data_IF_690878943978
#
_entry.id   IF_690878943978
#
_cell.length_a   1.000
_cell.length_b   1.000
_cell.length_c   1.000
_cell.angle_alpha   90.00
_cell.angle_beta   90.00
_cell.angle_gamma   90.00
#
_symmetry.space_group_name_H-M   'P 1'
#
loop_
_entity.id
_entity.type
_entity.pdbx_description
1 polymer ?
#
# COMPACT_ATOMS: atom_id res chain seq x y z
N UNK A 1 -9.74 -2.78 11.43
CA UNK A 1 -10.35 -2.20 10.24
C UNK A 1 -10.18 -3.13 8.73
N UNK A 2 -11.13 -2.44 8.00
CA UNK A 2 -11.33 -3.29 6.81
C UNK A 2 -11.46 -2.47 5.80
N UNK A 3 -10.46 -2.57 4.60
CA UNK A 3 -10.65 -1.72 3.73
C UNK A 3 -10.90 -2.43 1.98
N UNK A 4 -11.55 -2.22 1.04
CA UNK A 4 -12.08 -2.68 -0.16
C UNK A 4 -11.40 -1.24 -0.92
N UNK A 5 -10.57 -1.35 -2.00
CA UNK A 5 -10.77 -0.78 -2.77
C UNK A 5 -11.74 -0.68 -4.23
N UNK A 6 -11.76 0.28 -5.17
CA UNK A 6 -12.63 -0.24 -6.11
C UNK A 6 -12.33 1.19 -7.35
N UNK A 7 -12.88 0.86 -8.51
CA UNK A 7 -13.16 1.85 -9.37
C UNK A 7 -14.63 1.77 -9.97
N UNK A 8 -15.52 2.81 -9.59
CA UNK A 8 -17.00 3.13 -10.71
C UNK A 8 -16.77 4.56 -10.85
N UNK A 9 -18.41 4.46 -11.34
CA UNK A 9 -18.91 5.75 -11.76
C UNK A 9 -18.95 6.65 -10.53
N UNK A 10 -19.43 7.86 -10.74
CA UNK A 10 -19.36 9.24 -9.81
C UNK A 10 -20.48 8.87 -9.01
N UNK A 11 -22.01 8.67 -9.28
CA UNK A 11 -22.99 8.48 -8.92
C UNK A 11 -24.41 7.20 -9.86
N UNK A 12 -25.20 6.86 -9.45
CA UNK A 12 -26.53 6.31 -10.34
C UNK A 12 -26.91 6.86 -11.48
N UNK A 13 -26.32 8.37 -11.08
CA UNK A 13 -27.04 8.93 -12.78
C UNK A 13 -26.32 8.68 -13.94
N UNK A 14 -25.54 7.91 -13.64
CA UNK A 14 -24.14 7.66 -14.83
C UNK A 14 -24.21 6.29 -15.19
N UNK A 15 -25.39 5.67 -14.84
CA UNK A 15 -25.64 4.48 -14.86
C UNK A 15 -26.09 4.32 -16.45
N UNK A 16 -26.66 5.20 -17.25
CA UNK A 16 -26.99 5.55 -18.57
C UNK A 16 -26.03 6.11 -19.14
N UNK A 17 -24.62 6.82 -18.91
CA UNK A 17 -24.08 7.06 -19.25
C UNK A 17 -23.12 6.88 -20.36
N UNK A 18 -23.19 6.65 -21.43
CA UNK A 18 -22.73 5.76 -22.83
C UNK A 18 -21.15 5.53 -23.09
N UNK A 19 -20.49 6.87 -22.43
CA UNK A 19 -19.35 7.44 -22.30
C UNK A 19 -18.59 7.50 -20.98
N UNK A 20 -19.22 7.06 -19.95
CA UNK A 20 -18.84 7.33 -18.71
C UNK A 20 -17.56 5.71 -18.92
N UNK A 21 -16.30 6.37 -18.49
CA UNK A 21 -15.41 5.39 -18.00
C UNK A 21 -15.73 4.93 -15.95
N UNK A 22 -15.15 3.91 -15.59
CA UNK A 22 -15.42 3.88 -14.41
C UNK A 22 -13.85 5.29 -13.68
N UNK A 23 -14.26 6.51 -13.81
CA UNK A 23 -13.40 7.68 -13.75
C UNK A 23 -13.11 7.64 -12.39
N UNK A 24 -13.97 7.29 -11.39
CA UNK A 24 -13.72 7.51 -9.97
C UNK A 24 -13.05 6.26 -9.45
N UNK A 25 -12.45 6.50 -8.55
CA UNK A 25 -11.18 5.57 -7.42
C UNK A 25 -12.03 5.77 -5.92
N UNK A 26 -12.63 4.73 -5.45
CA UNK A 26 -13.48 4.57 -4.20
C UNK A 26 -12.82 3.50 -3.13
N UNK A 27 -13.10 3.89 -1.98
CA UNK A 27 -12.44 2.94 -1.06
C UNK A 27 -13.79 2.67 0.14
N UNK A 28 -14.13 1.47 0.50
CA UNK A 28 -15.21 0.50 1.10
C UNK A 28 -14.50 0.83 2.56
N UNK A 29 -14.53 1.38 3.67
CA UNK A 29 -14.40 1.17 5.12
C UNK A 29 -15.47 0.67 6.03
N UNK A 30 -14.94 -0.20 6.66
CA UNK A 30 -15.31 -1.15 7.93
C UNK A 30 -14.70 -1.11 9.47
N UNK A 31 -15.09 -0.06 10.02
CA UNK A 31 -15.10 -0.13 11.56
C UNK A 31 -15.75 -1.22 12.35
N UNK A 32 -16.21 -2.32 11.98
CA UNK A 32 -17.20 -2.97 12.30
C UNK A 32 -16.93 -4.34 12.01
N UNK A 33 -15.86 -4.72 11.87
CA UNK A 33 -15.12 -6.18 11.49
C UNK A 33 -15.64 -6.64 10.07
N UNK A 34 -16.32 -5.93 9.73
CA UNK A 34 -16.71 -5.96 8.46
C UNK A 34 -18.59 -6.24 7.90
N UNK A 35 -19.18 -6.22 8.89
CA UNK A 35 -20.38 -5.72 8.96
C UNK A 35 -20.91 -5.02 8.11
N UNK A 36 -20.40 -4.00 8.33
CA UNK A 36 -21.05 -2.51 7.36
C UNK A 36 -19.70 -1.88 6.52
N UNK A 37 -19.89 -1.57 5.49
CA UNK A 37 -18.92 -0.63 4.69
C UNK A 37 -19.45 0.32 4.44
N UNK A 38 -18.42 2.01 5.02
CA UNK A 38 -19.07 3.52 4.22
C UNK A 38 -18.04 3.67 3.03
N UNK A 39 -18.78 3.87 1.94
CA UNK A 39 -17.74 4.20 0.76
C UNK A 39 -17.39 5.57 0.82
N UNK A 40 -16.14 5.59 0.46
CA UNK A 40 -15.71 7.15 0.37
C UNK A 40 -14.85 7.28 -0.97
N UNK A 41 -15.18 8.64 -1.49
CA UNK A 41 -14.51 9.02 -2.43
C UNK A 41 -13.17 8.88 -2.20
N UNK A 42 -11.94 8.49 -3.47
CA UNK A 42 -10.45 8.67 -3.25
C UNK A 42 -10.05 9.85 -4.13
N UNK A 43 -10.53 9.77 -5.03
CA UNK A 43 -10.50 11.11 -6.31
C UNK A 43 -11.97 10.64 -7.49
N UNK A 44 -12.21 11.52 -8.06
CA UNK A 44 -13.07 11.40 -9.17
C UNK A 44 -12.05 12.63 -10.82
N UNK A 45 -12.14 11.97 -11.66
CA UNK A 45 -11.85 12.79 -12.45
C UNK A 45 -12.73 13.03 -13.46
N UNK A 46 -12.90 14.85 -13.47
CA UNK A 46 -13.46 15.53 -13.56
C UNK A 46 -13.79 15.12 -15.63
N UNK A 47 -12.71 14.76 -16.04
CA UNK A 47 -13.62 14.31 -17.50
C UNK A 47 -13.31 12.65 -17.15
N UNK A 48 -14.35 12.47 -17.44
CA UNK A 48 -15.48 11.17 -17.85
C UNK A 48 -15.02 10.04 -18.41
N UNK A 49 -14.52 10.55 -19.54
CA UNK A 49 -13.92 9.23 -20.67
C UNK A 49 -12.89 8.13 -20.12
N UNK A 50 -11.80 8.87 -19.50
CA UNK A 50 -10.46 8.10 -18.41
C UNK A 50 -11.00 7.45 -17.52
N UNK A 51 -10.68 6.26 -17.66
CA UNK A 51 -11.06 4.43 -16.41
C UNK A 51 -10.07 5.31 -15.69
N UNK A 52 -10.42 4.63 -14.28
CA UNK A 52 -9.51 3.91 -13.14
C UNK A 52 -9.70 2.18 -12.83
N UNK A 53 -10.60 1.69 -13.98
CA UNK A 53 -10.82 0.39 -13.86
C UNK A 53 -10.11 -0.59 -14.65
N UNK A 54 -8.55 0.00 -14.87
CA UNK A 54 -7.67 -0.83 -15.00
C UNK A 54 -6.56 -1.47 -14.91
N UNK A 55 -6.93 -2.88 -14.20
CA UNK A 55 -6.82 -3.63 -13.13
C UNK A 55 -5.37 -3.29 -12.51
N UNK A 56 -4.94 -3.05 -11.37
CA UNK A 56 -5.95 -2.97 -9.98
C UNK A 56 -5.45 -1.91 -9.85
N UNK A 57 -6.59 -1.61 -8.48
CA UNK A 57 -6.65 -0.13 -7.72
C UNK A 57 -6.41 -1.06 -6.84
N UNK A 58 -4.92 -0.99 -6.01
CA UNK A 58 -4.63 -1.54 -4.77
C UNK A 58 -4.35 -0.62 -3.82
N UNK A 59 -5.02 -1.57 -2.63
CA UNK A 59 -4.46 -0.68 -0.99
C UNK A 59 -3.42 -1.34 0.09
N UNK A 60 -2.67 -0.33 0.44
CA UNK A 60 -1.79 -0.80 1.27
C UNK A 60 -2.01 0.93 2.41
N UNK A 61 -1.97 -0.16 4.30
CA UNK A 61 -1.46 0.69 5.31
C UNK A 61 -0.04 0.59 6.12
N UNK A 62 0.00 2.00 6.20
CA UNK A 62 1.16 2.15 6.98
C UNK A 62 0.96 1.79 8.61
N UNK A 63 1.57 1.51 9.53
CA UNK A 63 1.96 1.16 10.96
C UNK A 63 1.21 2.56 11.61
N UNK A 64 1.13 3.83 10.81
CA UNK A 64 0.45 5.08 11.85
C UNK A 64 -1.19 4.97 11.67
N UNK A 65 -1.54 4.13 10.29
CA UNK A 65 -2.68 3.97 9.59
C UNK A 65 -3.33 4.23 8.76
N UNK A 66 -1.90 5.36 8.15
CA UNK A 66 -2.07 5.85 6.97
C UNK A 66 -2.69 4.94 5.63
N UNK A 67 -3.79 5.43 4.96
CA UNK A 67 -4.00 4.67 3.90
C UNK A 67 -3.50 4.86 2.75
N UNK A 68 -2.61 4.03 1.74
CA UNK A 68 -2.68 4.61 0.22
C UNK A 68 -3.68 3.55 -0.65
N UNK A 69 -3.90 4.60 -1.83
CA UNK A 69 -4.68 3.92 -3.37
C UNK A 69 -3.80 4.27 -3.87
N UNK A 70 -2.94 2.88 -4.58
CA UNK A 70 -2.94 3.06 -5.79
C UNK A 70 -3.42 2.63 -7.34
N UNK A 71 -3.24 2.99 -7.98
CA UNK A 71 -4.17 3.51 -9.32
C UNK A 71 -3.83 3.83 -10.81
N UNK A 72 -4.00 3.13 -11.66
CA UNK A 72 -3.80 3.47 -13.35
C UNK A 72 -4.76 4.14 -14.31
N UNK A 73 -4.74 4.78 -15.33
CA UNK A 73 -5.35 5.21 -16.19
C UNK A 73 -4.58 5.14 -17.60
N UNK A 74 -4.43 3.36 -17.69
CA UNK A 74 -3.77 2.74 -18.61
C UNK A 74 -2.25 3.76 -19.06
N UNK A 75 -1.72 4.43 -18.63
CA UNK A 75 -1.00 5.23 -18.97
C UNK A 75 0.12 5.25 -17.81
N UNK A 76 -0.36 6.46 -17.05
CA UNK A 76 0.28 6.56 -15.96
C UNK A 76 0.03 5.87 -14.02
N UNK A 77 1.05 5.82 -13.73
CA UNK A 77 0.60 5.80 -12.42
C UNK A 77 0.51 6.69 -11.55
N UNK A 78 -0.61 6.31 -10.07
CA UNK A 78 -1.14 7.67 -8.94
C UNK A 78 -0.72 7.40 -8.00
N UNK A 79 -0.60 7.94 -7.08
CA UNK A 79 -1.58 7.53 -5.31
C UNK A 79 -2.20 8.55 -5.38
N UNK A 80 -2.82 8.05 -4.41
CA UNK A 80 -4.01 9.04 -3.40
C UNK A 80 -3.61 8.33 -1.58
N UNK A 81 -3.52 9.45 -0.43
CA UNK A 81 -3.59 9.37 0.59
C UNK A 81 -4.35 9.72 1.44
N UNK A 82 -4.71 9.11 2.57
CA UNK A 82 -5.32 9.29 4.02
C UNK A 82 -4.55 9.08 5.20
N UNK A 83 -4.54 10.47 5.93
CA UNK A 83 -4.16 10.25 7.15
C UNK A 83 -5.33 9.97 8.66
N UNK A 84 -6.81 9.97 8.04
CA UNK A 84 -8.08 10.00 8.57
C UNK A 84 -8.40 8.66 8.08
N UNK A 85 -8.22 7.42 7.98
CA UNK A 85 -8.52 6.17 8.15
C UNK A 85 -9.28 5.76 6.95
N UNK A 86 -9.06 6.48 5.98
CA UNK A 86 -9.96 6.47 4.33
C UNK A 86 -11.13 7.61 4.39
N UNK A 87 -11.53 8.33 5.22
CA UNK A 87 -12.11 9.47 5.86
C UNK A 87 -12.25 10.27 4.73
N UNK A 88 -10.74 10.48 4.22
CA UNK A 88 -10.80 11.96 3.34
C UNK A 88 -9.25 11.63 2.87
N UNK A 89 -9.13 12.03 1.70
CA UNK A 89 -8.11 11.82 1.23
C UNK A 89 -7.25 13.11 -0.04
N UNK A 90 -5.71 13.13 -0.24
CA UNK A 90 -5.08 14.25 -0.70
C UNK A 90 -4.78 13.13 -1.70
N UNK A 91 -4.05 13.51 -3.12
CA UNK A 91 -4.12 13.49 -4.32
C UNK A 91 -5.07 13.59 -5.40
N UNK A 92 -4.82 13.06 -6.96
CA UNK A 92 -3.55 11.77 -6.97
C UNK A 92 -2.62 12.46 -7.28
N UNK A 93 -1.63 12.18 -6.73
CA UNK A 93 0.11 12.13 -7.26
C UNK A 93 0.44 11.21 -8.08
N UNK A 94 1.36 11.78 -9.57
CA UNK A 94 1.62 10.51 -10.10
C UNK A 94 2.95 10.13 -9.68
N UNK A 95 3.27 9.12 -9.96
CA UNK A 95 4.64 8.12 -9.25
C UNK A 95 5.59 7.84 -10.56
N UNK A 96 4.59 7.47 -11.89
CA UNK A 96 5.72 7.27 -12.94
C UNK A 96 6.40 8.02 -13.50
N UNK A 97 7.23 7.96 -13.95
CA UNK A 97 8.12 8.81 -14.83
C UNK A 97 8.79 7.93 -16.16
N UNK A 98 9.23 8.29 -16.89
CA UNK A 98 10.46 8.29 -18.09
C UNK A 98 11.39 7.02 -17.42
N UNK A 99 11.75 6.12 -18.13
CA UNK A 99 10.94 5.53 -19.11
C UNK A 99 10.12 4.43 -19.20
N UNK A 100 9.37 4.48 -18.08
CA UNK A 100 8.46 3.89 -18.13
C UNK A 100 6.67 4.93 -18.77
N UNK A 101 6.68 5.24 -19.50
CA UNK A 101 5.21 5.63 -20.40
C UNK A 101 4.09 5.21 -20.23
N UNK A 102 3.94 3.78 -20.56
CA UNK A 102 2.62 3.22 -19.99
C UNK A 102 3.03 2.48 -18.51
N UNK A 103 1.88 2.51 -17.21
CA UNK A 103 2.58 1.91 -16.52
C UNK A 103 0.91 1.25 -16.01
N UNK A 104 0.69 -0.22 -15.97
CA UNK A 104 -0.56 -0.98 -15.06
C UNK A 104 0.15 -1.91 -14.30
N UNK A 105 -1.27 -2.38 -13.59
CA UNK A 105 -1.70 -3.41 -12.78
C UNK A 105 -0.59 -3.51 -11.64
N UNK A 106 -0.82 -2.25 -11.00
CA UNK A 106 -0.06 -1.89 -9.37
C UNK A 106 -0.24 -2.51 -8.61
N UNK A 107 0.73 -2.52 -7.57
CA UNK A 107 0.77 -3.00 -6.70
C UNK A 107 1.56 -2.60 -5.69
N UNK A 108 1.44 -2.62 -4.08
CA UNK A 108 2.11 -1.81 -2.87
C UNK A 108 2.20 -2.28 -1.86
N UNK A 109 3.58 -1.92 -1.16
CA UNK A 109 3.55 -2.76 0.74
C UNK A 109 3.77 -0.92 1.10
N UNK A 110 3.03 -0.53 2.40
CA UNK A 110 3.71 0.41 3.00
C UNK A 110 4.20 -0.53 4.17
N UNK A 111 4.98 0.42 5.11
CA UNK A 111 5.74 0.13 6.08
C UNK A 111 5.58 1.03 7.54
N UNK A 112 6.56 1.49 7.98
CA UNK A 112 7.06 2.92 8.95
C UNK A 112 5.85 3.93 8.13
N UNK A 113 5.36 4.95 9.17
CA UNK A 113 4.47 6.21 8.79
C UNK A 113 5.11 7.06 7.95
N UNK A 114 4.37 7.10 6.67
CA UNK A 114 4.73 7.96 5.67
C UNK A 114 5.59 6.98 4.40
N UNK A 115 5.86 5.64 4.18
CA UNK A 115 6.57 5.29 3.93
C UNK A 115 5.70 4.38 2.72
N UNK A 116 6.23 4.12 1.22
CA UNK A 116 5.21 3.15 0.51
C UNK A 116 6.45 3.01 -0.67
N UNK A 117 6.44 1.96 -0.99
CA UNK A 117 7.25 0.99 -2.31
C UNK A 117 5.68 0.37 -3.37
N UNK A 118 6.04 0.83 -4.37
CA UNK A 118 5.15 0.67 -5.35
C UNK A 118 5.70 0.25 -6.35
N UNK A 119 5.09 -1.15 -7.27
CA UNK A 119 5.79 -1.67 -8.22
C UNK A 119 4.36 -1.86 -9.39
N UNK A 120 4.48 -1.98 -10.44
CA UNK A 120 3.70 -1.96 -11.84
C UNK A 120 4.86 -2.39 -12.85
N UNK A 121 3.79 -3.09 -13.84
CA UNK A 121 4.50 -3.43 -15.58
C UNK A 121 4.48 -1.95 -16.22
N UNK A 122 5.74 -1.61 -16.62
CA UNK A 122 5.84 -0.45 -17.30
C UNK A 122 6.24 -0.42 -18.94
N UNK A 123 6.00 -0.02 -19.75
CA UNK A 123 6.92 0.66 -20.89
C UNK A 123 7.17 1.52 -21.23
N UNK A 124 7.77 1.89 -22.16
CA UNK A 124 8.58 2.87 -22.80
C UNK A 124 7.93 3.27 -23.77
N UNK A 125 6.74 2.34 -24.69
CA UNK A 125 5.80 2.50 -25.64
C UNK A 125 4.59 3.25 -24.84
N UNK A 126 4.12 4.39 -26.03
CA UNK A 126 2.49 5.06 -25.03
C UNK A 126 1.78 5.11 -26.34
N UNK A 127 1.06 4.91 -26.74
CA UNK A 127 -0.50 5.23 -27.85
C UNK A 127 -1.15 5.96 -26.31
N UNK A 128 -1.60 6.89 -26.68
CA UNK A 128 -2.92 7.69 -26.00
C UNK A 128 -4.16 7.67 -26.34
N UNK A 129 -3.94 6.72 -27.70
CA UNK A 129 -5.38 6.66 -27.97
C UNK A 129 -6.19 4.80 -27.84
N UNK A 130 -4.62 4.55 -28.36
CA UNK A 130 -5.25 2.69 -28.09
C UNK A 130 -4.66 2.33 -26.67
N UNK A 131 -5.58 1.12 -26.00
CA UNK A 131 -5.64 0.53 -24.79
C UNK A 131 -4.09 -0.39 -25.15
N UNK A 132 -3.23 -0.64 -24.17
CA UNK A 132 -2.31 -1.57 -23.77
C UNK A 132 -2.74 -3.08 -24.18
N UNK A 133 -3.60 -3.33 -24.65
CA UNK A 133 -4.27 -4.29 -25.02
C UNK A 133 -4.27 -4.37 -26.51
N UNK A 134 -3.61 -3.77 -27.45
CA UNK A 134 -3.65 -3.60 -28.60
C UNK A 134 -2.18 -3.11 -29.12
N UNK A 135 -1.24 -3.06 -27.95
CA UNK A 135 -0.21 -2.38 -28.25
C UNK A 135 0.57 -3.63 -29.21
N UNK A 136 1.34 -2.40 -30.32
CA UNK A 136 2.58 -3.29 -30.98
C UNK A 136 3.83 -4.42 -30.26
N UNK A 137 4.13 -5.51 -31.18
CA UNK A 137 5.30 -6.08 -30.47
C UNK A 137 6.62 -5.62 -29.71
N UNK A 138 6.86 -4.19 -30.60
CA UNK A 138 7.80 -3.10 -30.57
C UNK A 138 7.68 -2.28 -28.83
N UNK A 139 6.32 -2.60 -28.07
CA UNK A 139 5.89 -2.20 -26.82
C UNK A 139 6.59 -3.67 -26.01
N UNK A 140 7.89 -2.99 -24.85
CA UNK A 140 8.55 -4.10 -24.50
C UNK A 140 7.99 -3.42 -22.92
N UNK A 141 7.45 -4.65 -22.28
CA UNK A 141 7.17 -4.88 -20.72
C UNK A 141 8.19 -5.30 -19.76
N UNK A 142 8.43 -4.22 -18.42
CA UNK A 142 9.49 -4.36 -17.38
C UNK A 142 8.62 -4.45 -16.32
N UNK A 143 9.13 -4.92 -15.15
CA UNK A 143 9.12 -4.63 -14.08
C UNK A 143 9.79 -3.65 -13.32
N UNK A 144 9.17 -2.36 -12.57
CA UNK A 144 8.96 -1.41 -11.99
C UNK A 144 9.61 -1.08 -10.55
N UNK A 145 10.08 -0.77 -9.90
CA UNK A 145 9.71 -0.29 -8.48
C UNK A 145 9.96 1.09 -7.89
N UNK A 146 8.93 1.54 -7.45
CA UNK A 146 9.42 3.14 -6.61
C UNK A 146 9.09 3.03 -4.80
N UNK A 147 9.81 3.65 -4.91
CA UNK A 147 9.76 4.35 -3.29
C UNK A 147 9.73 5.33 -2.93
N UNK A 148 9.01 5.94 -1.97
CA UNK A 148 8.81 7.31 -1.21
C UNK A 148 8.83 6.98 0.03
N UNK A 149 9.98 7.98 1.06
CA UNK A 149 10.22 7.68 2.58
C UNK A 149 9.11 8.89 3.10
N UNK A 150 8.16 9.09 1.99
CA UNK A 150 7.48 10.66 2.77
C UNK A 150 6.13 10.78 2.36
N UNK A 151 5.67 9.43 1.57
CA UNK A 151 4.43 9.52 1.17
C UNK A 151 3.22 10.26 1.49
N UNK A 152 3.53 10.57 2.83
CA UNK A 152 1.87 11.34 3.38
C UNK A 152 2.34 13.08 3.12
N UNK A 153 3.58 13.05 2.19
CA UNK A 153 3.31 15.02 2.09
C UNK A 153 3.35 14.73 0.45
N UNK A 154 2.60 15.84 0.59
CA UNK A 154 1.83 16.48 -1.43
C UNK A 154 3.36 16.39 -2.11
N UNK A 155 2.94 15.54 -3.41
CA UNK A 155 4.41 15.84 -4.30
C UNK A 155 5.23 15.65 -3.58
N UNK A 156 5.38 14.62 -2.86
CA UNK A 156 6.79 14.14 -2.46
C UNK A 156 7.78 13.48 -3.20
N UNK A 157 9.12 13.10 -3.87
CA UNK A 157 9.66 12.43 -4.43
C UNK A 157 9.96 10.90 -4.44
N UNK A 158 9.67 10.35 -5.15
CA UNK A 158 10.16 9.16 -5.71
C UNK A 158 11.42 8.94 -6.28
N UNK A 159 11.48 7.79 -5.73
CA UNK A 159 13.03 6.93 -6.41
C UNK A 159 12.20 5.91 -7.31
N UNK A 160 12.41 5.69 -8.79
CA UNK A 160 12.06 5.17 -9.74
C UNK A 160 13.33 3.97 -9.98
N UNK A 161 13.40 2.78 -9.84
CA UNK A 161 14.18 2.09 -10.94
C UNK A 161 13.58 0.91 -11.67
N UNK A 162 14.00 0.19 -12.78
CA UNK A 162 13.55 -1.57 -13.34
C UNK A 162 13.88 -2.29 -12.71
N UNK A 163 13.50 -3.11 -12.30
CA UNK A 163 13.69 -4.22 -11.22
C UNK A 163 13.66 -5.62 -11.97
N UNK A 164 13.47 -5.57 -13.09
CA UNK A 164 13.74 -6.93 -14.35
C UNK A 164 13.69 -6.43 -15.62
N UNK A 165 14.54 -7.45 -16.30
CA UNK A 165 14.76 -7.40 -17.92
C UNK A 165 13.52 -7.44 -18.85
N UNK A 166 13.33 -7.42 -19.97
CA UNK A 166 11.78 -6.95 -20.49
C UNK A 166 11.40 -8.92 -20.16
N UNK A 167 9.89 -8.61 -19.85
CA UNK A 167 9.08 -9.91 -19.06
C UNK A 167 8.23 -9.90 -20.42
N UNK A 168 7.87 -9.38 -21.47
CA UNK A 168 6.70 -9.25 -22.30
C UNK A 168 6.63 -8.23 -23.40
N UNK A 169 6.38 -8.43 -24.42
CA UNK A 169 6.22 -7.68 -25.30
C UNK A 169 4.82 -7.63 -26.16
N UNK A 170 4.76 -6.35 -26.73
CA UNK A 170 3.14 -6.64 -27.42
C UNK A 170 2.08 -6.13 -26.51
N UNK A 171 0.80 -6.32 -26.28
CA UNK A 171 -0.53 -6.13 -25.88
C UNK A 171 -0.40 -6.89 -24.91
N UNK A 172 -1.43 -6.21 -23.57
CA UNK A 172 -1.06 -6.55 -22.43
C UNK A 172 -2.81 -6.47 -22.38
N UNK A 173 -3.65 -7.88 -22.10
CA UNK A 173 -4.91 -7.46 -21.70
C UNK A 173 -5.39 -7.45 -20.08
N UNK A 174 -6.48 -6.09 -20.14
CA UNK A 174 -6.79 -6.11 -18.87
C UNK A 174 -7.78 -6.46 -18.32
N UNK A 175 -8.96 -7.00 -19.49
CA UNK A 175 -10.59 -7.58 -19.48
C UNK A 175 -10.98 -8.31 -18.96
N UNK A 176 -9.63 -9.28 -17.80
CA UNK A 176 -10.26 -10.59 -17.03
C UNK A 176 -10.48 -11.84 -17.61
N UNK A 177 -11.40 -12.16 -17.42
CA UNK A 177 -11.98 -13.41 -18.53
C UNK A 177 -12.94 -13.30 -19.94
N UNK A 178 -12.59 -12.07 -20.47
CA UNK A 178 -13.07 -11.48 -21.38
C UNK A 178 -12.17 -11.37 -22.44
N UNK A 179 -10.94 -11.68 -22.47
CA UNK A 179 -9.64 -11.76 -23.32
C UNK A 179 -9.68 -12.84 -24.18
N UNK A 180 -9.10 -12.42 -25.26
CA UNK A 180 -9.48 -13.14 -26.44
C UNK A 180 -7.84 -13.67 -26.35
N UNK A 181 -6.40 -13.18 -26.32
CA UNK A 181 -5.36 -13.24 -26.27
C UNK A 181 -4.02 -12.46 -25.03
N UNK A 182 -3.38 -11.94 -24.97
CA UNK A 182 -2.28 -10.99 -24.32
C UNK A 182 -2.49 -11.19 -23.12
N UNK A 183 -2.80 -12.64 -21.94
CA UNK A 183 -2.75 -12.90 -21.20
C UNK A 183 -1.73 -13.67 -20.01
N UNK A 184 -0.60 -13.32 -21.22
CA UNK A 184 0.78 -14.26 -20.55
C UNK A 184 1.09 -13.91 -18.78
N UNK A 185 1.51 -12.71 -19.09
CA UNK A 185 1.64 -12.09 -18.12
C UNK A 185 1.37 -12.50 -16.47
N UNK A 186 -0.45 -12.95 -16.68
CA UNK A 186 -1.18 -13.21 -15.89
C UNK A 186 -1.70 -12.01 -14.81
N UNK A 187 -2.26 -12.45 -13.75
CA UNK A 187 -3.07 -11.38 -12.17
C UNK A 187 -2.01 -11.97 -11.04
N UNK A 188 -0.84 -12.54 -11.33
CA UNK A 188 0.25 -12.71 -10.43
C UNK A 188 0.99 -11.70 -10.08
N UNK A 189 1.53 -11.19 -9.74
CA UNK A 189 2.07 -9.56 -9.30
C UNK A 189 1.57 -9.11 -7.96
N UNK A 190 3.35 -8.86 -7.08
CA UNK A 190 2.96 -8.38 -5.82
C UNK A 190 4.29 -7.83 -5.46
N UNK A 191 4.30 -6.73 -4.12
CA UNK A 191 5.63 -6.71 -3.60
C UNK A 191 5.03 -6.68 -1.76
N UNK A 192 6.28 -6.95 -1.30
CA UNK A 192 6.37 -7.18 -0.03
C UNK A 192 7.69 -6.33 0.70
N UNK A 193 7.70 -5.84 2.07
CA UNK A 193 8.78 -4.74 2.38
C UNK A 193 9.07 -6.10 3.25
N UNK A 194 10.48 -6.47 3.72
CA UNK A 194 11.45 -7.23 4.81
C UNK A 194 10.44 -6.56 5.77
N UNK A 195 9.95 -7.08 7.27
CA UNK A 195 9.74 -6.73 8.10
C UNK A 195 11.16 -6.37 8.96
N UNK A 196 12.18 -7.20 8.41
CA UNK A 196 13.43 -6.93 9.70
C UNK A 196 14.72 -6.01 8.74
N UNK A 197 14.33 -6.01 7.21
CA UNK A 197 15.81 -5.02 7.06
C UNK A 197 14.73 -3.73 6.25
N UNK A 198 13.43 -4.14 5.51
CA UNK A 198 12.24 -3.07 4.63
C UNK A 198 12.78 -3.48 3.00
N UNK A 199 13.65 -3.76 3.25
CA UNK A 199 13.58 -4.22 1.61
C UNK A 199 13.02 -4.71 0.75
N UNK A 200 12.17 -4.38 -0.24
CA UNK A 200 11.26 -5.01 -1.57
C UNK A 200 11.48 -6.32 -2.15
N UNK A 201 10.78 -7.58 -1.49
CA UNK A 201 10.79 -8.61 -2.44
C UNK A 201 9.24 -8.19 -3.78
N UNK A 202 9.43 -8.59 -4.97
CA UNK A 202 8.71 -8.43 -5.80
C UNK A 202 8.63 -9.94 -6.45
N UNK A 203 7.24 -10.23 -6.86
CA UNK A 203 6.73 -11.67 -7.24
C UNK A 203 5.98 -11.22 -8.69
N UNK A 204 6.21 -11.61 -10.13
CA UNK A 204 6.19 -11.02 -11.20
C UNK A 204 6.19 -12.18 -12.13
N UNK A 205 5.43 -12.15 -13.31
CA UNK A 205 5.38 -13.38 -14.24
C UNK A 205 5.87 -12.51 -15.73
N UNK A 206 6.77 -13.51 -15.78
CA UNK A 206 7.44 -13.25 -17.22
C UNK A 206 6.46 -14.61 -18.04
N UNK A 207 6.50 -14.28 -19.55
CA UNK A 207 5.99 -14.99 -20.58
C UNK A 207 7.61 -14.77 -21.25
N UNK A 208 9.01 -14.71 -21.17
CA UNK A 208 10.56 -14.80 -21.60
C UNK A 208 10.93 -16.05 -22.17
N UNK A 209 11.26 -16.76 -23.22
CA UNK A 209 12.53 -18.32 -22.90
C UNK A 209 13.31 -18.07 -22.00
N UNK A 210 13.66 -18.46 -20.84
CA UNK A 210 14.61 -18.73 -20.03
C UNK A 210 15.06 -20.19 -20.29
N UNK A 211 16.46 -20.59 -20.26
CA UNK A 211 16.61 -21.69 -19.76
C UNK A 211 18.18 -21.70 -19.91
N UNK A 212 18.29 -21.52 -18.33
CA UNK A 212 19.40 -21.39 -17.23
C UNK A 212 19.71 -22.13 -15.88
N UNK A 213 20.52 -22.46 -15.36
CA UNK A 213 20.68 -23.48 -14.24
C UNK A 213 19.85 -22.83 -13.32
N UNK A 214 19.32 -21.69 -13.09
CA UNK A 214 18.80 -20.68 -11.79
C UNK A 214 16.96 -20.89 -12.50
N UNK A 215 16.69 -20.94 -13.59
CA UNK A 215 15.68 -20.85 -14.19
C UNK A 215 15.48 -21.50 -15.57
N UNK A 216 15.45 -23.06 -15.45
CA UNK A 216 15.42 -23.91 -16.65
C UNK A 216 14.31 -23.75 -16.94
N UNK A 217 14.27 -23.97 -18.63
CA UNK A 217 12.88 -23.72 -19.02
C UNK A 217 12.34 -25.03 -18.65
N UNK A 218 10.86 -24.21 -19.00
CA UNK A 218 9.44 -25.46 -18.61
C UNK A 218 9.07 -26.69 -19.26
N UNK A 219 9.18 -27.78 -19.06
CA UNK A 219 9.23 -29.11 -20.08
C UNK A 219 8.10 -29.50 -19.97
N UNK A 220 7.07 -28.43 -19.51
CA UNK A 220 5.53 -29.11 -19.68
C UNK A 220 4.95 -27.99 -19.92
N UNK A 221 3.51 -28.38 -20.55
CA UNK A 221 2.99 -26.68 -21.21
C UNK A 221 2.01 -27.55 -22.72
N UNK A 222 1.31 -26.96 -23.05
CA UNK A 222 0.22 -27.71 -24.20
C UNK A 222 0.64 -27.78 -25.62
N UNK A 223 2.17 -27.14 -26.20
CA UNK A 223 3.01 -26.91 -26.93
C UNK A 223 3.98 -28.14 -26.73
N UNK A 224 4.30 -29.03 -25.44
CA UNK A 224 5.40 -29.67 -25.36
C UNK A 224 6.50 -28.78 -24.08
N UNK A 225 6.28 -27.59 -23.60
CA UNK A 225 6.96 -26.94 -22.68
C UNK A 225 7.37 -25.18 -23.58
N UNK A 226 7.75 -25.22 -22.79
CA UNK A 226 8.85 -23.51 -23.03
C UNK A 226 10.02 -24.04 -24.00
N UNK A 227 9.73 -22.99 -25.23
CA UNK A 227 11.13 -23.38 -26.13
C UNK A 227 11.34 -21.74 -26.73
N UNK A 228 12.56 -21.27 -27.26
CA UNK A 228 13.07 -20.23 -27.98
C UNK A 228 11.98 -19.66 -28.62
N UNK A 229 11.50 -20.63 -29.40
CA UNK A 229 10.00 -20.30 -30.10
C UNK A 229 9.21 -19.75 -29.76
N UNK A 230 8.46 -20.26 -28.72
CA UNK A 230 7.66 -20.00 -28.14
C UNK A 230 7.63 -19.13 -26.41
N UNK A 231 8.86 -18.36 -26.70
CA UNK A 231 9.16 -16.89 -26.16
C UNK A 231 7.88 -15.81 -26.55
N UNK A 232 7.26 -15.41 -25.46
CA UNK A 232 6.50 -14.22 -25.33
C UNK A 232 5.21 -14.74 -25.58
N UNK A 233 4.98 -16.41 -25.05
CA UNK A 233 3.69 -16.32 -24.58
C UNK A 233 3.33 -17.37 -23.51
N UNK A 234 1.86 -17.47 -23.29
CA UNK A 234 1.73 -18.37 -21.90
C UNK A 234 2.17 -19.76 -22.29
N UNK A 235 3.30 -20.27 -23.04
CA UNK A 235 3.41 -21.12 -22.83
C UNK A 235 4.84 -21.61 -21.79
N UNK A 236 5.38 -20.43 -22.31
CA UNK A 236 6.33 -19.70 -21.26
C UNK A 236 6.18 -18.67 -20.08
N UNK A 237 5.34 -18.71 -20.01
CA UNK A 237 4.97 -18.06 -18.55
C UNK A 237 5.37 -19.02 -17.36
N UNK A 238 6.20 -18.16 -16.92
CA UNK A 238 6.48 -18.74 -15.35
C UNK A 238 6.99 -17.42 -14.12
N UNK A 239 6.55 -17.77 -12.95
CA UNK A 239 6.84 -16.92 -11.85
C UNK A 239 8.16 -16.59 -11.27
N UNK A 240 8.70 -15.53 -11.58
CA UNK A 240 9.75 -14.64 -10.67
C UNK A 240 9.55 -13.71 -9.82
N UNK A 241 11.10 -13.86 -9.28
CA UNK A 241 11.22 -13.00 -8.09
C UNK A 241 12.30 -12.15 -8.16
N UNK A 242 12.26 -10.84 -7.81
CA UNK A 242 13.34 -9.81 -7.88
C UNK A 242 13.51 -9.42 -6.67
N UNK A 243 14.75 -9.19 -5.77
CA UNK A 243 14.87 -9.06 -4.57
C UNK A 243 15.19 -7.71 -4.39
N UNK A 244 15.19 -6.17 -3.32
CA UNK A 244 16.12 -5.42 -3.48
C UNK A 244 17.08 -5.75 -2.37
N UNK A 245 18.01 -5.78 -2.57
CA UNK A 245 19.76 -5.84 -2.60
C UNK A 245 20.59 -4.36 -1.39
N UNK A 246 19.81 -3.54 -1.73
CA UNK A 246 20.71 -2.46 -1.56
C UNK A 246 20.35 -1.17 -1.52
N UNK A 247 20.69 -0.12 -1.66
CA UNK A 247 19.90 0.81 -1.21
C UNK A 247 18.78 1.52 -0.25
N UNK A 248 18.04 2.54 -0.38
CA UNK A 248 17.13 2.82 0.96
C UNK A 248 15.92 1.92 0.84
N UNK A 249 15.56 1.57 2.35
CA UNK A 249 14.50 0.20 2.83
C UNK A 249 13.35 1.32 3.56
N UNK A 250 11.89 0.93 3.12
CA UNK A 250 11.02 1.21 4.09
C UNK A 250 11.46 2.16 5.73
N UNK A 251 12.48 0.48 5.96
CA UNK A 251 12.69 1.00 7.31
C UNK A 251 13.59 1.92 7.34
N UNK A 252 14.49 2.88 6.50
CA UNK A 252 15.64 3.32 6.54
C UNK A 252 14.45 5.38 7.04
N UNK A 253 13.65 5.61 6.95
CA UNK A 253 13.15 6.46 7.38
C UNK A 253 12.75 6.80 8.98
N UNK A 254 12.60 5.81 9.50
CA UNK A 254 12.54 5.62 10.96
C UNK A 254 14.05 5.59 11.85
N UNK A 255 14.94 5.53 11.15
CA UNK A 255 16.67 6.62 11.97
C UNK A 255 16.18 7.59 12.22
N UNK A 256 15.51 8.56 12.11
CA UNK A 256 15.26 10.44 12.44
C UNK A 256 14.78 9.76 13.71
N UNK A 257 14.00 8.91 14.36
CA UNK A 257 13.80 9.22 15.37
C UNK A 257 14.13 7.88 16.54
N UNK A 258 14.05 8.46 18.02
CA UNK A 258 14.39 7.32 19.25
C UNK A 258 13.72 6.36 19.60
N UNK A 259 12.44 7.08 18.87
CA UNK A 259 11.40 5.43 19.81
C UNK A 259 10.45 5.87 18.37
N UNK A 260 9.64 4.68 18.20
CA UNK A 260 7.95 4.98 17.22
C UNK A 260 6.87 4.21 18.25
N UNK A 261 5.50 4.70 17.63
CA UNK A 261 4.16 4.45 17.95
C UNK A 261 4.24 2.91 16.72
N UNK A 262 4.17 1.82 17.00
CA UNK A 262 4.23 0.82 16.03
C UNK A 262 2.95 0.33 15.83
N UNK A 263 2.47 0.22 16.80
CA UNK A 263 0.77 0.15 17.19
C UNK A 263 0.15 1.04 17.99
N UNK A 264 -1.24 1.08 17.44
CA UNK A 264 -2.47 1.99 18.28
C UNK A 264 -3.97 1.41 17.57
N UNK A 265 -4.53 0.84 18.53
CA UNK A 265 -5.65 0.29 18.62
C UNK A 265 -6.68 0.20 19.04
N UNK A 266 -7.78 1.39 19.02
CA UNK A 266 -8.41 1.76 19.50
C UNK A 266 -10.02 0.99 19.52
N UNK A 267 -10.34 0.06 20.66
CA UNK A 267 -11.30 -0.62 20.40
C UNK A 267 -12.41 -1.28 21.18
N UNK A 268 -13.98 -1.17 21.07
CA UNK A 268 -14.50 -2.11 21.63
C UNK A 268 -14.59 -3.47 21.67
N UNK A 269 -14.30 -4.58 22.21
CA UNK A 269 -14.35 -5.98 22.22
C UNK A 269 -15.79 -6.70 23.34
N UNK A 270 -16.22 -6.22 24.16
CA UNK A 270 -16.63 -6.46 25.13
C UNK A 270 -17.69 -5.69 26.18
N UNK A 271 -18.23 -4.73 25.49
CA UNK A 271 -18.80 -3.00 25.62
C UNK A 271 -18.03 -2.60 26.23
N UNK A 272 -16.87 -2.83 27.04
CA UNK A 272 -16.07 -1.72 27.44
C UNK A 272 -14.63 -0.92 25.93
N UNK A 273 -14.52 0.03 25.86
CA UNK A 273 -13.59 0.95 25.40
C UNK A 273 -12.62 0.11 26.15
N UNK A 274 -11.39 -0.14 25.13
CA UNK A 274 -10.12 -0.83 25.07
C UNK A 274 -9.03 0.21 23.75
N UNK A 275 -8.12 1.22 24.50
CA UNK A 275 -6.68 1.68 23.95
C UNK A 275 -5.73 0.61 24.29
N UNK A 276 -4.70 0.17 22.92
CA UNK A 276 -3.71 -0.27 22.85
C UNK A 276 -2.41 -0.03 22.28
N UNK A 277 -1.25 0.70 22.84
CA UNK A 277 -0.68 1.09 22.26
C UNK A 277 1.34 0.71 22.61
N UNK A 278 1.87 0.26 21.41
CA UNK A 278 3.00 -0.41 21.36
C UNK A 278 3.99 0.34 20.77
N UNK A 279 4.74 0.73 21.51
CA UNK A 279 5.90 1.40 21.37
C UNK A 279 7.70 0.62 21.37
N UNK A 280 8.13 0.53 20.21
CA UNK A 280 9.37 0.20 20.17
C UNK A 280 10.63 1.62 19.97
N UNK A 281 11.74 0.93 21.24
CA UNK A 281 12.81 1.39 20.66
C UNK A 281 13.94 1.30 19.83
N UNK A 282 14.30 2.61 18.83
CA UNK A 282 14.87 2.24 18.01
C UNK A 282 15.61 3.22 17.72
N UNK A 283 16.11 3.97 19.09
CA UNK A 283 17.26 4.91 18.85
C UNK A 283 18.68 3.78 19.69
N UNK A 284 19.59 4.83 19.73
CA UNK A 284 20.65 4.19 20.94
C UNK A 284 20.88 4.70 22.37
N UNK A 285 19.45 5.29 22.91
CA UNK A 285 19.52 5.76 23.98
C UNK A 285 18.27 4.48 24.46
N UNK A 286 18.40 4.67 25.99
CA UNK A 286 17.39 4.23 26.72
C UNK A 286 16.16 4.84 26.94
N UNK A 287 14.88 4.53 27.02
CA UNK A 287 13.85 5.15 27.32
C UNK A 287 13.74 5.07 28.56
N UNK A 288 13.35 6.18 29.70
CA UNK A 288 13.75 6.25 30.97
C UNK A 288 11.68 6.36 31.32
N UNK A 289 11.39 7.05 30.42
CA UNK A 289 9.84 7.41 30.87
C UNK A 289 9.24 7.45 29.09
N UNK A 290 8.10 7.37 29.54
CA UNK A 290 6.99 7.40 28.75
C UNK A 290 5.65 8.34 29.27
N UNK A 291 5.46 9.15 28.81
CA UNK A 291 3.84 9.99 29.04
C UNK A 291 2.95 9.80 27.68
N UNK A 292 1.46 10.13 27.98
CA UNK A 292 0.82 9.73 27.20
C UNK A 292 -0.41 10.67 27.60
N UNK A 293 -0.99 11.25 26.13
CA UNK A 293 -1.90 11.87 26.53
C UNK A 293 -3.02 11.64 24.96
N UNK A 294 -4.23 11.61 25.09
CA UNK A 294 -5.07 10.90 24.09
C UNK A 294 -6.07 12.42 24.12
N UNK A 295 -5.97 13.34 22.97
CA UNK A 295 -6.78 14.38 22.32
C UNK A 295 -6.69 15.51 23.77
N UNK A 296 -5.34 15.61 23.80
CA UNK A 296 -4.39 16.71 24.88
C UNK A 296 -4.95 15.76 26.20
N UNK A 297 -6.12 15.33 26.46
CA UNK A 297 -6.13 14.53 28.39
C UNK A 297 -5.48 13.70 28.25
N UNK A 298 -4.89 13.47 29.56
CA UNK A 298 -3.84 12.71 30.43
C UNK A 298 -4.27 11.45 30.54
N UNK A 299 -3.18 10.25 29.44
CA UNK A 299 -3.64 9.18 29.55
C UNK A 299 -2.93 8.18 30.52
N UNK A 300 -2.85 7.24 31.41
CA UNK A 300 -2.33 6.64 31.82
C UNK A 300 -2.34 5.29 31.07
N UNK A 301 -1.02 4.59 31.06
CA UNK A 301 -0.77 3.30 30.32
C UNK A 301 0.75 2.41 31.15
N UNK A 302 -0.18 1.52 31.55
CA UNK A 302 0.67 0.35 31.91
C UNK A 302 1.65 -0.24 31.07
N UNK A 303 2.62 0.15 30.77
CA UNK A 303 3.90 -0.19 29.93
C UNK A 303 4.07 -1.67 30.33
N UNK A 304 4.03 -2.76 29.36
CA UNK A 304 4.99 -3.92 29.55
C UNK A 304 5.48 -4.43 28.59
N UNK A 305 6.61 -4.91 28.51
CA UNK A 305 7.09 -4.69 29.98
C UNK A 305 8.04 -3.22 30.22
N UNK A 306 8.23 -2.98 31.67
CA UNK A 306 8.54 -2.05 32.55
C UNK A 306 9.69 -1.20 31.99
N UNK A 307 9.54 0.27 32.27
CA UNK A 307 10.56 1.13 31.63
C UNK A 307 11.92 0.86 32.56
N UNK A 308 13.10 1.09 32.69
CA UNK A 308 13.45 1.76 31.36
C UNK A 308 13.33 0.35 29.94
N UNK A 309 13.38 1.11 28.71
CA UNK A 309 13.28 0.51 27.92
C UNK A 309 14.53 0.35 27.05
N UNK A 310 15.17 -0.35 26.60
CA UNK A 310 16.48 -0.86 26.21
C UNK A 310 16.61 -0.21 24.40
N UNK A 311 17.74 0.02 23.59
CA UNK A 311 17.60 -0.11 22.59
C UNK A 311 16.91 -1.60 21.79
N UNK A 312 16.76 -1.27 20.92
CA UNK A 312 15.51 -2.67 19.99
C UNK A 312 14.42 -3.07 20.79
N UNK A 313 13.91 -2.90 21.83
CA UNK A 313 12.84 -3.19 22.77
C UNK A 313 11.93 -2.65 22.26
N UNK A 314 10.50 -3.21 22.98
CA UNK A 314 8.95 -3.13 22.38
C UNK A 314 8.42 -3.23 24.01
N UNK A 315 7.74 -2.01 23.93
CA UNK A 315 6.89 -2.05 25.05
C UNK A 315 5.56 -1.50 24.90
N UNK A 316 4.09 -2.27 25.22
CA UNK A 316 3.00 -2.45 25.20
C UNK A 316 2.03 -1.89 26.34
N UNK A 317 1.18 -1.44 26.14
CA UNK A 317 0.53 -1.00 27.23
C UNK A 317 -1.39 -1.13 26.66
N UNK A 318 -1.82 -1.72 26.94
CA UNK A 318 -3.63 -1.01 27.27
C UNK A 318 -4.53 -0.77 28.36
N UNK A 319 -5.33 0.08 28.15
CA UNK A 319 -5.88 0.82 29.26
C UNK A 319 -7.50 0.60 28.91
N UNK A 320 -8.26 0.35 29.72
CA UNK A 320 -9.93 1.00 29.27
C UNK A 320 -9.89 1.99 30.57
N UNK A 321 -9.25 2.52 30.91
CA UNK A 321 -9.05 3.56 32.18
C UNK A 321 -8.64 4.82 31.30
N UNK A 322 -9.57 5.50 30.19
CA UNK A 322 -10.04 6.66 29.61
C UNK A 322 -10.22 7.64 30.48
N UNK A 323 -10.15 9.17 29.64
CA UNK A 323 -10.28 10.18 30.77
C UNK A 323 -12.00 10.27 30.67
N UNK A 324 -12.52 10.64 31.81
CA UNK A 324 -13.87 10.66 32.17
C UNK A 324 -14.48 11.36 31.36
N UNK A 325 -13.74 12.91 30.57
CA UNK A 325 -14.04 13.82 29.89
C UNK A 325 -14.07 13.70 28.44
N UNK A 326 -13.43 12.48 27.58
CA UNK A 326 -13.52 12.19 26.63
C UNK A 326 -14.38 11.51 26.39
N UNK A 327 -15.15 12.79 25.00
CA UNK A 327 -16.53 11.92 24.54
C UNK A 327 -15.86 11.01 23.82
N UNK A 328 -16.62 9.74 24.20
CA UNK A 328 -16.45 8.61 22.95
C UNK A 328 -17.75 8.18 22.08
N UNK A 329 -17.28 8.07 20.75
CA UNK A 329 -18.18 7.84 19.91
C UNK A 329 -17.22 7.18 18.55
N UNK A 330 -17.88 5.58 18.28
CA UNK A 330 -17.16 5.06 17.22
C UNK A 330 -17.03 5.41 15.78
N UNK A 331 -15.82 5.34 15.18
CA UNK A 331 -15.25 6.07 13.79
C UNK A 331 -15.23 7.69 14.28
N UNK A 332 -14.58 7.78 15.55
CA UNK A 332 -14.53 9.09 15.21
C UNK A 332 -12.63 8.86 15.69
N UNK A 333 -11.79 9.81 15.47
CA UNK A 333 -10.17 10.06 15.41
C UNK A 333 -10.06 10.40 16.08
N UNK A 334 -9.17 10.22 17.20
CA UNK A 334 -8.67 10.74 18.19
C UNK A 334 -6.91 11.00 18.10
N UNK A 335 -6.57 12.18 18.58
CA UNK A 335 -5.11 12.31 18.63
C UNK A 335 -4.49 11.41 19.92
N UNK A 336 -3.47 10.91 19.78
CA UNK A 336 -2.70 10.03 20.95
C UNK A 336 -1.52 10.59 21.11
N UNK A 337 -0.62 11.33 21.50
CA UNK A 337 0.49 11.96 21.79
C UNK A 337 1.53 11.30 22.75
N UNK A 338 2.62 10.44 22.77
CA UNK A 338 3.46 10.11 23.51
C UNK A 338 4.83 11.03 23.42
N UNK A 339 5.43 10.87 24.66
CA UNK A 339 6.31 11.44 24.93
C UNK A 339 7.37 10.62 25.58
N UNK A 340 8.34 10.64 24.98
CA UNK A 340 10.09 9.86 25.82
C UNK A 340 10.62 10.99 26.14
N UNK A 341 11.38 10.58 27.17
CA UNK A 341 12.24 11.04 27.75
C UNK A 341 13.33 9.77 28.15
N UNK A 342 14.69 10.37 27.59
CA UNK A 342 15.61 9.44 27.18
C UNK A 342 16.79 9.66 28.02
N UNK A 343 17.88 8.32 27.91
CA UNK A 343 18.89 7.96 29.38
C UNK A 343 20.20 9.82 29.08
N UNK A 344 19.65 10.57 27.84
CA UNK A 344 20.97 11.39 27.40
C UNK A 344 20.20 12.93 28.56
N UNK A 345 18.61 12.35 28.85
CA UNK A 345 18.31 13.72 29.11
C UNK A 345 17.45 14.13 28.25
N UNK A 346 17.77 13.96 26.84
CA UNK A 346 16.42 14.61 26.03
C UNK A 346 15.37 14.36 25.96
N UNK A 347 14.21 14.61 25.42
CA UNK A 347 12.96 14.23 25.20
C UNK A 347 12.07 14.41 23.36
N UNK A 348 11.59 13.24 23.17
CA UNK A 348 10.55 13.35 21.91
C UNK A 348 9.56 13.03 22.25
N UNK A 349 8.68 13.54 21.31
CA UNK A 349 7.57 13.70 20.98
C UNK A 349 6.85 13.08 19.84
N UNK A 350 6.14 11.81 19.96
CA UNK A 350 5.22 11.59 18.30
C UNK A 350 4.13 12.04 18.45
N UNK A 351 3.28 12.31 17.53
CA UNK A 351 1.47 12.37 17.95
C UNK A 351 1.19 10.95 16.83
N UNK A 352 -0.02 10.17 16.61
CA UNK A 352 -0.41 9.54 15.75
C UNK A 352 -2.19 9.59 15.81
N UNK A 353 -2.73 9.03 15.16
CA UNK A 353 -3.86 9.00 15.09
C UNK A 353 -4.70 7.77 15.48
N UNK A 354 -5.83 7.77 16.45
CA UNK A 354 -6.27 6.41 16.79
C UNK A 354 -7.79 6.82 16.21
N UNK A 355 -8.34 5.71 15.69
CA UNK A 355 -10.16 5.64 15.13
C UNK A 355 -10.90 4.56 16.59
N UNK A 356 -11.54 5.00 17.05
CA UNK A 356 -12.04 4.24 17.72
C UNK A 356 -13.23 3.43 16.92
N UNK A 357 -13.39 1.98 17.09
CA UNK A 357 -14.01 0.96 15.95
C UNK A 357 -14.83 -0.11 16.86
N UNK A 358 -15.61 -1.02 16.81
CA UNK A 358 -16.18 -2.16 17.16
C UNK A 358 -15.11 -2.92 16.63
N UNK A 359 -14.79 -4.01 17.56
CA UNK A 359 -14.11 -5.40 17.46
C UNK A 359 -15.13 -6.16 16.54
N UNK A 360 -14.16 -7.78 15.96
CA UNK A 360 -15.47 -8.24 14.76
C UNK A 360 -16.14 -9.21 16.32
N UNK A 361 -17.49 -9.30 16.24
CA UNK A 361 -18.21 -10.26 17.19
C UNK A 361 -18.84 -9.23 17.82
N UNK A 362 -18.94 -7.87 17.70
CA UNK A 362 -19.87 -7.16 18.52
C UNK A 362 -21.11 -6.42 17.94
N UNK A 363 -21.19 -7.24 16.53
CA UNK A 363 -22.36 -6.88 15.77
C UNK A 363 -23.44 -6.33 15.83
N UNK A 364 -24.08 -4.73 15.56
CA UNK A 364 -25.33 -4.38 16.42
C UNK A 364 -26.04 -5.28 15.94
#
# INVERSE_FOLDING_TARGET
MIYQSFSSIANAGEETCLNCSTHVVWIAVSIDGGISFTDYQVYIKPDVTVGYGHQFVNVSVDQAGSVYLVYNDNHNMFYSYSTTFGQSWNGPFRINSSPSNTAIFPWSSAGPAGTLDVVWYGSSYYDGVNPPDSYPMTASWQVYFAQNLAATTPNSKWSQTTASGIVHYGGVCESGVTCTGNRDLLDDFGVAASPTTGFATIIYTSDQYVNSANEPAQPFGSGGGCTQSSTNSVECSHTDIAVQTGGTSLLSATTKHHFQITKTDFEQISNNPSLTIQVTNIGNEAINALTAQISGLPLNLPWTPALSLQPGQITTATTGALPATLLLAVGTIYTVTITANLSDGTTETQTVSAIYTLGAGIGL
#
